data_IF_748926051729
#
_entry.id   IF_748926051729
#
_cell.length_a   1.000
_cell.length_b   1.000
_cell.length_c   1.000
_cell.angle_alpha   90.00
_cell.angle_beta   90.00
_cell.angle_gamma   90.00
#
_symmetry.space_group_name_H-M   'P 1'
#
loop_
_entity.id
_entity.type
_entity.pdbx_description
1 polymer ?
#
# COMPACT_ATOMS: atom_id res chain seq x y z
N UNK A 1 -22.38 -55.29 -42.66
CA UNK A 1 -22.27 -54.19 -43.54
C UNK A 1 -23.70 -52.94 -43.02
N UNK A 2 -23.06 -52.15 -42.60
CA UNK A 2 -24.10 -51.30 -41.88
C UNK A 2 -23.52 -49.88 -42.22
N UNK A 3 -23.52 -48.78 -42.92
CA UNK A 3 -23.25 -47.84 -43.45
C UNK A 3 -23.35 -46.79 -42.11
N UNK A 4 -22.41 -46.12 -41.98
CA UNK A 4 -21.85 -45.50 -40.87
C UNK A 4 -22.31 -43.64 -41.53
N UNK A 5 -23.44 -42.99 -41.38
CA UNK A 5 -23.97 -41.60 -41.40
C UNK A 5 -23.34 -40.32 -40.92
N UNK A 6 -22.28 -39.84 -41.42
CA UNK A 6 -22.06 -38.39 -41.17
C UNK A 6 -22.93 -37.73 -40.91
N UNK A 7 -22.90 -36.65 -39.57
CA UNK A 7 -23.45 -35.47 -39.64
C UNK A 7 -23.09 -34.47 -40.31
N UNK A 8 -23.67 -33.43 -41.03
CA UNK A 8 -23.62 -32.36 -42.00
C UNK A 8 -22.41 -31.45 -40.79
N UNK A 9 -21.65 -30.32 -41.66
CA UNK A 9 -20.82 -29.41 -41.44
C UNK A 9 -21.91 -28.24 -41.10
N UNK A 10 -21.76 -27.33 -40.05
CA UNK A 10 -22.71 -26.20 -40.34
C UNK A 10 -21.52 -24.85 -39.97
N UNK A 11 -21.30 -24.23 -40.84
CA UNK A 11 -20.15 -23.23 -41.12
C UNK A 11 -21.18 -22.06 -40.52
N UNK A 12 -20.88 -21.34 -39.80
CA UNK A 12 -21.14 -19.88 -39.24
C UNK A 12 -20.98 -18.88 -40.57
N UNK A 13 -22.87 -18.04 -40.82
CA UNK A 13 -22.86 -17.16 -41.57
C UNK A 13 -21.93 -16.16 -41.36
N UNK A 14 -21.00 -15.72 -41.68
CA UNK A 14 -20.78 -14.08 -41.97
C UNK A 14 -21.33 -13.07 -42.53
N UNK A 15 -22.15 -12.72 -41.52
CA UNK A 15 -23.11 -11.46 -41.71
C UNK A 15 -23.83 -10.86 -40.62
N UNK A 16 -22.37 -10.35 -39.34
CA UNK A 16 -23.22 -9.42 -38.76
C UNK A 16 -22.48 -8.84 -38.05
N UNK A 17 -21.49 -7.97 -39.07
CA UNK A 17 -20.80 -6.79 -38.93
C UNK A 17 -20.93 -5.27 -39.61
N UNK A 18 -22.58 -4.75 -39.47
CA UNK A 18 -22.62 -3.34 -39.94
C UNK A 18 -24.25 -3.33 -38.59
N UNK A 19 -23.73 -2.92 -37.91
CA UNK A 19 -24.63 -1.31 -37.42
C UNK A 19 -23.79 -0.61 -36.27
N UNK A 20 -22.97 0.28 -36.80
CA UNK A 20 -22.62 1.21 -35.67
C UNK A 20 -23.68 2.07 -35.67
N UNK A 21 -23.92 1.86 -33.90
CA UNK A 21 -24.70 2.81 -33.11
C UNK A 21 -23.73 3.63 -32.51
N UNK A 22 -23.53 4.63 -32.73
CA UNK A 22 -22.28 5.77 -32.21
C UNK A 22 -23.37 6.28 -31.25
N UNK A 23 -23.03 5.90 -29.42
CA UNK A 23 -24.12 6.50 -28.61
C UNK A 23 -23.54 8.02 -28.47
N UNK A 24 -24.02 9.03 -28.97
CA UNK A 24 -23.16 10.53 -28.77
C UNK A 24 -23.75 10.69 -27.30
N UNK A 25 -23.13 10.79 -26.89
CA UNK A 25 -22.95 11.35 -25.25
C UNK A 25 -22.92 13.08 -25.27
N UNK A 26 -24.08 13.73 -24.85
CA UNK A 26 -24.50 14.93 -25.31
C UNK A 26 -23.78 16.13 -23.57
N UNK A 27 -22.47 16.03 -23.50
CA UNK A 27 -22.35 17.04 -22.12
C UNK A 27 -22.79 18.47 -22.19
N UNK A 28 -23.85 18.59 -23.21
CA UNK A 28 -24.22 20.17 -22.32
C UNK A 28 -25.30 20.01 -21.16
N UNK A 29 -25.79 19.21 -20.71
CA UNK A 29 -26.62 19.14 -19.45
C UNK A 29 -26.00 19.39 -17.98
N UNK A 30 -25.17 19.74 -17.88
CA UNK A 30 -24.64 20.24 -16.66
C UNK A 30 -23.54 22.29 -16.58
N UNK A 31 -25.44 22.69 -16.39
CA UNK A 31 -24.64 24.12 -16.28
C UNK A 31 -25.29 24.11 -14.73
N UNK A 32 -24.40 24.98 -13.86
CA UNK A 32 -24.64 24.98 -12.50
C UNK A 32 -25.06 26.34 -12.39
N UNK A 33 -26.69 26.94 -12.35
CA UNK A 33 -27.63 27.97 -11.62
C UNK A 33 -26.90 28.55 -10.29
N UNK A 34 -26.67 29.98 -10.80
CA UNK A 34 -26.17 30.71 -9.62
C UNK A 34 -27.36 31.11 -8.92
N UNK A 35 -27.15 30.76 -7.45
CA UNK A 35 -28.45 31.31 -6.27
C UNK A 35 -27.14 32.13 -5.77
N UNK A 36 -27.29 33.23 -6.14
CA UNK A 36 -26.92 34.18 -4.44
C UNK A 36 -27.71 34.64 -3.61
N UNK A 37 -27.53 34.16 -2.39
CA UNK A 37 -28.11 34.93 -1.40
C UNK A 37 -27.12 34.95 -0.39
N UNK A 38 -27.28 36.73 0.13
CA UNK A 38 -26.28 36.95 1.08
C UNK A 38 -26.66 36.56 2.47
N UNK A 39 -26.06 36.32 3.37
CA UNK A 39 -26.53 36.39 4.70
C UNK A 39 -25.44 37.05 5.83
N UNK A 40 -25.20 38.07 6.38
CA UNK A 40 -24.31 38.84 6.89
C UNK A 40 -23.24 38.46 8.07
N UNK A 41 -22.07 38.42 8.43
CA UNK A 41 -21.21 37.62 9.33
C UNK A 41 -21.97 38.38 10.84
N UNK A 42 -21.83 37.27 11.38
CA UNK A 42 -22.25 37.55 12.51
C UNK A 42 -20.69 37.76 13.77
N UNK A 43 -20.55 38.86 14.08
CA UNK A 43 -19.18 38.81 15.00
C UNK A 43 -19.30 37.99 16.17
N UNK A 44 -18.58 37.28 16.65
CA UNK A 44 -18.03 36.78 18.10
C UNK A 44 -17.25 37.44 18.72
N UNK A 45 -16.92 37.82 19.74
CA UNK A 45 -16.44 38.58 20.49
C UNK A 45 -14.91 37.76 20.61
N UNK A 46 -14.07 38.58 20.96
CA UNK A 46 -12.93 37.49 21.45
C UNK A 46 -13.17 37.67 23.27
N UNK A 47 -12.63 36.47 23.92
CA UNK A 47 -12.81 36.02 24.55
C UNK A 47 -10.62 35.66 25.10
N UNK A 48 -9.93 35.92 25.31
CA UNK A 48 -9.22 36.05 26.01
C UNK A 48 -8.80 34.72 26.92
N UNK A 49 -7.98 33.76 26.23
CA UNK A 49 -7.34 32.89 27.57
C UNK A 49 -6.17 32.43 27.03
N UNK A 50 -5.38 33.08 28.06
CA UNK A 50 -4.07 32.73 27.85
C UNK A 50 -4.16 30.97 28.12
N UNK A 51 -3.29 30.65 27.19
CA UNK A 51 -2.45 29.20 26.87
C UNK A 51 -1.07 29.50 27.05
N UNK A 52 -0.66 28.89 28.47
CA UNK A 52 0.54 28.15 29.11
C UNK A 52 1.39 27.64 27.89
N UNK A 53 2.17 27.61 27.45
CA UNK A 53 3.31 27.24 26.58
C UNK A 53 3.91 26.28 27.44
N UNK A 54 3.12 24.95 27.29
CA UNK A 54 3.63 23.66 28.01
C UNK A 54 5.28 23.00 26.71
N UNK A 55 6.58 23.66 27.07
CA UNK A 55 7.48 23.41 26.64
C UNK A 55 7.30 21.40 26.70
N UNK A 56 7.51 20.60 25.68
CA UNK A 56 7.46 19.50 25.35
C UNK A 56 9.57 19.53 25.44
N UNK A 57 10.00 18.87 26.27
CA UNK A 57 11.11 18.67 26.54
C UNK A 57 11.69 17.69 25.79
N UNK A 58 12.27 17.58 24.45
CA UNK A 58 12.84 16.58 23.73
C UNK A 58 13.73 16.21 24.08
N UNK A 59 13.53 14.69 24.60
CA UNK A 59 14.57 13.28 25.21
C UNK A 59 15.97 13.54 24.04
N UNK A 60 16.70 13.48 24.81
CA UNK A 60 18.36 13.86 23.82
C UNK A 60 18.47 12.60 22.84
N UNK A 61 18.98 12.47 21.61
CA UNK A 61 19.37 11.67 20.84
C UNK A 61 20.65 10.35 21.29
N UNK A 62 20.00 8.91 21.69
CA UNK A 62 20.77 7.79 22.23
C UNK A 62 21.46 7.07 20.71
N UNK A 63 21.40 8.11 19.83
CA UNK A 63 22.90 7.90 19.17
C UNK A 63 23.80 8.84 18.40
N UNK A 64 24.79 8.98 19.34
CA UNK A 64 25.58 9.77 19.81
C UNK A 64 26.93 9.12 18.90
N UNK A 65 27.18 9.25 17.52
CA UNK A 65 28.04 8.82 16.40
C UNK A 65 29.77 8.65 17.54
N UNK A 66 29.99 7.51 17.40
CA UNK A 66 31.29 7.23 18.09
C UNK A 66 32.04 6.87 16.71
N UNK A 67 32.98 7.59 16.69
CA UNK A 67 33.85 7.48 16.00
C UNK A 67 34.79 6.10 16.26
N UNK A 68 35.73 5.01 15.85
CA UNK A 68 35.76 3.91 15.82
C UNK A 68 37.67 4.38 15.94
N UNK A 69 37.81 3.79 17.63
CA UNK A 69 38.93 3.87 18.06
C UNK A 69 39.29 2.78 18.16
N UNK A 70 41.42 2.62 17.98
CA UNK A 70 41.91 1.43 17.44
C UNK A 70 41.83 0.32 18.81
N UNK A 71 41.86 -0.70 17.33
CA UNK A 71 41.41 -2.51 18.04
C UNK A 71 42.99 -2.21 19.20
N UNK A 72 42.06 -2.59 20.24
CA UNK A 72 42.70 -3.14 21.57
C UNK A 72 42.81 -4.91 21.51
N UNK A 73 43.68 -5.39 20.98
CA UNK A 73 43.84 -7.32 21.35
C UNK A 73 43.40 -7.20 22.17
N UNK A 74 42.20 -7.89 22.33
CA UNK A 74 41.67 -8.73 23.80
C UNK A 74 42.48 -10.09 24.00
N UNK A 75 42.67 -10.39 24.91
CA UNK A 75 43.03 -11.80 25.09
C UNK A 75 42.07 -12.83 25.63
N UNK A 76 42.38 -14.11 25.03
CA UNK A 76 41.24 -14.88 25.47
C UNK A 76 40.91 -14.40 26.76
N UNK A 77 39.88 -14.42 26.83
CA UNK A 77 39.20 -14.75 28.74
C UNK A 77 39.11 -16.00 28.25
N UNK A 78 39.45 -17.26 29.51
CA UNK A 78 38.94 -18.34 29.67
C UNK A 78 38.10 -18.50 30.55
N UNK A 79 36.99 -18.82 29.88
CA UNK A 79 35.49 -19.25 30.40
C UNK A 79 35.48 -20.24 31.49
N UNK A 80 35.60 -19.52 32.85
CA UNK A 80 35.32 -20.53 34.45
C UNK A 80 34.17 -20.05 34.33
N UNK A 81 33.14 -21.23 33.63
CA UNK A 81 31.92 -21.57 34.30
C UNK A 81 31.89 -21.67 35.70
N UNK A 82 31.70 -20.90 36.20
CA UNK A 82 31.42 -21.12 37.77
C UNK A 82 29.42 -20.97 37.67
N UNK A 83 29.60 -21.63 38.13
CA UNK A 83 27.79 -22.20 38.26
C UNK A 83 27.63 -21.19 39.79
N UNK A 84 26.70 -20.26 39.92
CA UNK A 84 26.51 -19.73 41.16
C UNK A 84 25.92 -20.41 42.05
N UNK A 85 26.30 -19.90 43.17
CA UNK A 85 26.18 -20.72 44.27
C UNK A 85 25.29 -20.05 45.36
N UNK A 86 23.81 -20.64 45.33
CA UNK A 86 23.10 -20.23 46.07
C UNK A 86 22.63 -20.54 46.84
N UNK A 87 22.67 -19.66 48.44
CA UNK A 87 22.28 -20.14 49.97
C UNK A 87 21.17 -21.28 50.03
N UNK A 88 21.57 -22.23 50.95
CA UNK A 88 20.55 -23.62 50.89
C UNK A 88 19.55 -22.72 51.71
N UNK A 89 17.77 -22.59 50.75
CA UNK A 89 16.57 -21.82 51.16
C UNK A 89 15.99 -21.52 50.46
N UNK A 90 16.80 -20.66 48.94
CA UNK A 90 15.91 -19.60 48.14
C UNK A 90 15.65 -21.24 46.85
N UNK A 91 14.40 -20.81 46.64
CA UNK A 91 13.38 -21.35 45.77
C UNK A 91 13.99 -19.94 44.56
N UNK A 92 14.68 -21.08 43.40
CA UNK A 92 14.84 -20.24 42.13
C UNK A 92 13.58 -19.79 41.93
N UNK A 93 12.76 -18.64 41.77
CA UNK A 93 11.92 -18.45 40.82
C UNK A 93 12.69 -18.24 39.24
N UNK A 94 12.55 -18.57 38.17
CA UNK A 94 13.26 -18.43 36.83
C UNK A 94 13.83 -17.12 36.70
N UNK A 95 15.28 -17.02 37.03
CA UNK A 95 16.05 -16.27 36.56
C UNK A 95 16.53 -16.07 35.42
N UNK A 96 15.32 -15.29 34.68
CA UNK A 96 15.77 -15.23 33.17
C UNK A 96 16.95 -14.21 33.07
N UNK A 97 18.50 -15.15 32.44
CA UNK A 97 19.78 -14.53 32.67
C UNK A 97 19.60 -13.04 31.20
N UNK A 98 20.12 -12.14 31.55
CA UNK A 98 20.19 -10.83 30.65
C UNK A 98 20.76 -11.74 28.46
N UNK A 99 21.44 -13.22 28.89
CA UNK A 99 21.30 -13.69 27.91
C UNK A 99 20.31 -14.41 27.25
N UNK A 100 19.66 -15.10 27.85
CA UNK A 100 18.07 -15.47 27.68
C UNK A 100 17.40 -15.02 27.14
N UNK A 101 16.84 -13.49 28.09
CA UNK A 101 16.46 -12.65 27.73
C UNK A 101 16.49 -12.04 26.24
N UNK A 102 18.21 -11.74 25.76
CA UNK A 102 18.29 -11.33 24.64
C UNK A 102 17.93 -12.49 23.27
N UNK A 103 18.17 -13.77 23.99
CA UNK A 103 18.32 -15.20 22.95
C UNK A 103 16.59 -15.71 22.41
N UNK A 104 15.76 -14.89 23.62
CA UNK A 104 13.94 -15.36 23.46
C UNK A 104 13.72 -14.66 23.14
N UNK A 105 13.45 -13.45 24.44
CA UNK A 105 12.48 -12.46 23.98
C UNK A 105 13.18 -11.51 22.66
N UNK A 106 14.40 -11.27 22.53
CA UNK A 106 14.33 -10.54 20.99
C UNK A 106 13.91 -11.08 20.06
N UNK A 107 14.24 -12.34 20.08
CA UNK A 107 14.17 -12.75 18.60
C UNK A 107 12.64 -13.25 18.35
N UNK A 108 11.83 -13.82 19.64
CA UNK A 108 10.26 -13.71 19.72
C UNK A 108 9.50 -12.17 18.94
N UNK A 109 10.24 -11.31 20.00
CA UNK A 109 9.74 -9.86 18.92
C UNK A 109 9.88 -9.54 18.10
N UNK A 110 10.87 -9.70 17.32
CA UNK A 110 11.56 -9.31 16.25
C UNK A 110 11.54 -10.30 15.09
N UNK A 111 10.70 -11.64 15.32
CA UNK A 111 9.85 -12.38 14.63
C UNK A 111 8.29 -11.87 14.66
N UNK A 112 7.80 -11.82 15.37
CA UNK A 112 6.51 -10.94 15.88
C UNK A 112 6.11 -9.56 14.85
N UNK A 113 7.50 -8.51 14.66
CA UNK A 113 7.05 -7.59 14.39
C UNK A 113 7.56 -7.80 12.58
N UNK A 114 8.44 -8.32 12.46
CA UNK A 114 8.59 -9.57 11.42
C UNK A 114 7.27 -9.84 10.30
N UNK A 115 6.87 -10.66 10.97
CA UNK A 115 5.36 -11.53 10.24
C UNK A 115 3.96 -10.58 10.81
N UNK A 116 4.29 -10.25 12.27
CA UNK A 116 2.98 -9.58 11.84
C UNK A 116 2.76 -7.88 12.05
N UNK A 117 3.67 -6.81 11.55
CA UNK A 117 3.77 -5.83 11.55
C UNK A 117 4.18 -5.27 10.12
N UNK A 118 5.00 -5.52 9.80
CA UNK A 118 6.49 -4.89 9.12
C UNK A 118 5.88 -5.29 7.57
N UNK A 119 5.98 -6.89 7.51
CA UNK A 119 6.62 -7.40 6.07
C UNK A 119 5.13 -7.85 5.44
N UNK A 120 4.67 -7.36 4.36
CA UNK A 120 3.50 -7.78 3.55
C UNK A 120 3.08 -9.46 3.50
N UNK A 121 2.67 -10.48 3.30
CA UNK A 121 2.61 -11.52 2.44
C UNK A 121 2.27 -11.29 1.19
N UNK A 122 2.70 -12.40 1.06
CA UNK A 122 2.60 -12.45 -0.86
C UNK A 122 1.14 -12.86 -1.66
N UNK A 123 0.67 -13.92 -0.76
CA UNK A 123 -0.78 -13.97 -1.35
C UNK A 123 -1.77 -12.94 -1.34
N UNK A 124 -1.96 -12.13 -0.46
CA UNK A 124 -2.64 -10.91 -0.78
C UNK A 124 -2.04 -9.32 -1.05
N UNK A 125 -0.55 -9.15 -0.91
CA UNK A 125 0.33 -8.29 -0.87
C UNK A 125 -0.22 -7.29 0.36
N UNK A 126 -0.38 -7.72 1.62
CA UNK A 126 -1.03 -6.73 2.91
C UNK A 126 0.00 -6.87 4.14
N UNK A 127 -0.23 -5.82 4.76
CA UNK A 127 0.46 -5.70 5.97
C UNK A 127 -0.93 -6.73 6.87
N UNK A 128 -0.90 -7.15 8.12
CA UNK A 128 -1.75 -7.26 8.86
C UNK A 128 -3.19 -7.03 9.15
N UNK A 129 -2.73 -5.52 10.08
CA UNK A 129 -3.18 -4.03 9.69
C UNK A 129 -3.95 -3.78 8.74
N UNK A 130 -3.46 -3.82 7.41
CA UNK A 130 -4.59 -3.70 6.46
C UNK A 130 -5.19 -4.51 5.92
N UNK A 131 -4.80 -5.79 6.02
CA UNK A 131 -5.92 -7.35 6.36
C UNK A 131 -7.18 -6.75 6.89
N UNK A 132 -7.08 -6.54 8.03
CA UNK A 132 -7.40 -6.56 9.39
C UNK A 132 -8.72 -5.38 9.19
N UNK A 133 -8.24 -4.19 8.46
CA UNK A 133 -8.94 -3.11 8.31
C UNK A 133 -10.13 -3.23 7.30
N UNK A 134 -9.48 -4.03 5.81
CA UNK A 134 -10.31 -4.41 5.02
C UNK A 134 -11.25 -5.36 5.37
N UNK A 135 -11.15 -5.99 5.99
CA UNK A 135 -11.83 -7.20 6.81
C UNK A 135 -13.06 -6.46 7.39
N UNK A 136 -12.31 -5.95 8.31
CA UNK A 136 -13.86 -4.84 9.35
C UNK A 136 -14.25 -3.68 8.32
N UNK A 137 -14.27 -3.14 7.25
CA UNK A 137 -14.64 -2.46 6.36
C UNK A 137 -16.02 -3.69 5.49
N UNK A 138 -15.54 -4.62 5.10
CA UNK A 138 -15.92 -5.57 4.59
C UNK A 138 -17.68 -6.57 5.71
N UNK A 139 -17.26 -6.27 6.80
CA UNK A 139 -18.28 -6.78 7.84
C UNK A 139 -19.22 -5.63 7.73
N UNK A 140 -18.73 -4.25 7.74
CA UNK A 140 -19.55 -3.17 7.86
C UNK A 140 -19.95 -2.43 6.35
N UNK A 141 -19.95 -3.29 5.57
CA UNK A 141 -20.61 -2.75 4.07
C UNK A 141 -21.59 -3.11 3.37
N UNK A 142 -22.30 -2.06 3.47
CA UNK A 142 -23.84 -1.58 3.08
C UNK A 142 -23.46 -0.87 2.17
N UNK A 143 -22.89 -0.32 1.03
CA UNK A 143 -22.43 0.01 0.13
C UNK A 143 -22.51 1.87 0.35
N UNK A 144 -22.77 2.04 1.60
CA UNK A 144 -22.59 3.62 2.18
C UNK A 144 -21.15 4.07 2.58
N UNK A 145 -20.83 5.37 2.53
CA UNK A 145 -19.86 5.64 3.15
C UNK A 145 -19.78 5.79 4.79
N UNK A 146 -18.68 5.38 5.52
CA UNK A 146 -18.66 4.68 6.97
C UNK A 146 -17.17 6.08 7.47
N UNK A 147 -17.93 6.53 8.64
CA UNK A 147 -17.16 7.14 9.20
C UNK A 147 -15.90 6.63 9.64
N UNK A 148 -14.68 6.67 8.99
CA UNK A 148 -13.39 6.35 9.47
C UNK A 148 -12.88 6.23 11.30
N UNK A 149 -13.36 6.36 12.03
CA UNK A 149 -13.55 6.62 13.22
C UNK A 149 -14.15 5.08 13.67
N UNK A 150 -15.43 5.07 13.41
CA UNK A 150 -16.21 3.50 13.17
C UNK A 150 -15.54 2.44 12.79
N UNK A 151 -14.78 2.85 11.45
CA UNK A 151 -13.67 1.56 10.76
C UNK A 151 -13.01 1.13 11.96
N UNK A 152 -12.26 1.83 12.36
CA UNK A 152 -11.43 2.09 13.84
C UNK A 152 -11.74 1.46 14.60
N UNK A 153 -12.83 1.67 14.96
CA UNK A 153 -13.24 0.99 16.56
C UNK A 153 -13.64 -0.77 16.28
N UNK A 154 -14.08 -0.50 14.94
CA UNK A 154 -14.44 -2.11 14.18
C UNK A 154 -13.59 -3.12 13.76
N UNK A 155 -12.15 -2.33 13.37
CA UNK A 155 -10.93 -3.30 13.68
C UNK A 155 -9.85 -3.73 14.76
N UNK A 156 -10.51 -2.34 15.93
CA UNK A 156 -9.61 -2.79 17.04
C UNK A 156 -10.13 -4.13 17.50
N UNK A 157 -11.38 -5.14 17.50
CA UNK A 157 -11.81 -6.61 18.10
C UNK A 157 -10.55 -7.06 17.27
N UNK A 158 -10.22 -6.47 15.92
CA UNK A 158 -8.87 -8.16 15.37
C UNK A 158 -7.19 -7.57 15.63
N UNK A 159 -7.44 -6.23 15.92
CA UNK A 159 -6.09 -5.62 15.93
C UNK A 159 -5.02 -5.04 17.31
N UNK A 160 -5.11 -6.08 18.01
CA UNK A 160 -4.47 -5.61 19.49
C UNK A 160 -3.66 -4.17 19.58
N UNK A 161 -3.33 -3.06 18.74
CA UNK A 161 -2.71 -1.85 18.68
C UNK A 161 -3.96 -0.67 18.99
N UNK A 162 -3.14 0.21 19.11
CA UNK A 162 -3.55 1.48 19.47
C UNK A 162 -4.63 2.19 18.08
N UNK A 163 -5.90 2.74 18.42
CA UNK A 163 -6.49 2.97 17.15
C UNK A 163 -5.74 4.13 16.53
N UNK A 164 -4.51 5.00 16.86
CA UNK A 164 -4.07 5.83 16.24
C UNK A 164 -3.04 5.09 15.08
N UNK A 165 -2.51 3.98 15.22
CA UNK A 165 -1.60 2.99 13.91
C UNK A 165 -2.70 2.34 13.08
N UNK A 166 -3.66 1.87 13.49
CA UNK A 166 -5.22 1.63 12.32
C UNK A 166 -5.99 3.05 11.46
N UNK A 167 -5.61 4.41 12.27
CA UNK A 167 -6.07 5.11 11.45
C UNK A 167 -4.42 5.44 10.68
N UNK A 168 -3.37 5.72 11.14
CA UNK A 168 -2.74 5.98 10.39
C UNK A 168 -2.54 5.19 9.08
N UNK A 169 -2.84 3.89 9.28
CA UNK A 169 -3.24 2.33 7.86
C UNK A 169 -4.10 3.01 7.02
N UNK A 170 -5.21 3.17 7.47
CA UNK A 170 -6.00 3.60 6.92
C UNK A 170 -6.39 4.55 5.79
N UNK A 171 -5.66 5.81 6.40
CA UNK A 171 -5.33 6.94 5.60
C UNK A 171 -4.15 6.67 4.48
N UNK A 172 -2.97 6.07 4.85
CA UNK A 172 -2.45 5.57 3.75
C UNK A 172 -2.74 4.32 2.56
N UNK A 173 -4.05 3.97 3.11
CA UNK A 173 -5.24 3.07 2.42
C UNK A 173 -5.58 3.59 1.44
N UNK A 174 -6.46 4.30 1.76
CA UNK A 174 -7.12 5.26 1.08
C UNK A 174 -6.31 6.52 0.08
N UNK A 175 -5.53 6.61 0.69
CA UNK A 175 -4.66 7.85 -0.36
C UNK A 175 -3.88 6.74 -1.58
N UNK A 176 -3.80 5.88 -1.26
CA UNK A 176 -3.32 5.23 -2.63
C UNK A 176 -4.97 4.92 -3.61
N UNK A 177 -6.10 5.20 -2.93
CA UNK A 177 -6.87 5.75 -4.32
C UNK A 177 -7.56 4.16 -5.07
N UNK A 178 -7.18 3.19 -4.84
CA UNK A 178 -7.42 1.30 -5.26
C UNK A 178 -8.30 0.70 -4.30
N UNK A 179 -8.18 -0.02 -3.03
CA UNK A 179 -9.17 -0.56 -2.47
C UNK A 179 -10.79 0.36 -1.43
N UNK A 180 -9.89 1.48 -1.34
CA UNK A 180 -10.33 2.81 -0.47
C UNK A 180 -11.67 3.53 -1.45
N UNK A 181 -12.68 3.46 -1.47
CA UNK A 181 -13.11 5.41 -1.81
C UNK A 181 -12.83 5.96 -0.50
N UNK A 182 -12.40 7.54 -0.80
CA UNK A 182 -12.56 8.09 0.08
C UNK A 182 -13.47 9.69 0.26
N UNK A 183 -14.21 10.05 0.95
CA UNK A 183 -14.31 11.54 1.33
C UNK A 183 -13.97 12.20 2.31
N UNK A 184 -14.21 13.47 1.86
CA UNK A 184 -13.74 14.57 3.43
C UNK A 184 -12.22 14.81 2.92
N UNK A 185 -11.33 15.63 3.65
CA UNK A 185 -9.55 15.44 3.64
C UNK A 185 -9.17 14.48 3.97
N UNK A 186 -8.14 13.83 3.18
CA UNK A 186 -7.27 12.54 3.73
C UNK A 186 -5.62 13.00 3.69
N UNK A 187 -5.68 14.30 3.57
CA UNK A 187 -4.25 15.22 3.33
C UNK A 187 -3.79 14.87 2.04
N UNK A 188 -2.24 15.02 1.62
CA UNK A 188 -2.05 15.03 0.34
C UNK A 188 -0.66 14.30 0.34
N UNK A 189 -0.39 13.63 -0.04
CA UNK A 189 1.03 13.05 -0.18
C UNK A 189 2.19 13.66 -0.68
N UNK A 190 1.62 14.91 -1.96
CA UNK A 190 2.54 15.72 -2.27
C UNK A 190 2.86 16.94 -1.97
N UNK A 191 1.70 17.75 -1.09
CA UNK A 191 1.87 18.60 0.08
C UNK A 191 2.72 18.58 0.87
N UNK A 192 2.69 17.29 1.72
CA UNK A 192 2.64 16.69 3.07
C UNK A 192 1.46 16.78 4.07
N UNK A 193 0.13 17.96 3.48
CA UNK A 193 -0.62 17.61 4.39
C UNK A 193 -1.56 16.95 5.22
N UNK A 194 -1.41 16.43 6.47
CA UNK A 194 -2.21 15.52 7.14
C UNK A 194 -3.53 14.98 6.95
N UNK A 195 -4.13 13.87 7.61
CA UNK A 195 -5.48 13.58 6.90
C UNK A 195 -6.41 14.44 8.10
N UNK A 196 -7.70 14.76 8.36
CA UNK A 196 -8.33 15.13 9.34
C UNK A 196 -8.85 14.30 10.03
N UNK A 197 -9.27 14.48 11.50
CA UNK A 197 -9.20 14.06 12.48
C UNK A 197 -10.50 12.66 12.30
N UNK A 198 -10.58 11.27 12.29
CA UNK A 198 -11.37 9.95 12.00
C UNK A 198 -12.74 10.62 12.31
N UNK A 199 -13.09 11.26 12.89
CA UNK A 199 -14.53 11.72 12.67
C UNK A 199 -14.99 12.31 11.99
N UNK A 200 -14.46 12.85 10.83
CA UNK A 200 -14.81 14.19 10.15
C UNK A 200 -14.46 13.08 8.29
N UNK A 201 -13.81 12.29 8.34
CA UNK A 201 -13.74 11.85 7.06
C UNK A 201 -14.28 10.21 6.82
N UNK A 202 -14.73 9.91 5.52
CA UNK A 202 -15.64 8.83 5.69
C UNK A 202 -15.13 8.13 4.53
N UNK A 203 -15.24 6.71 4.33
CA UNK A 203 -14.74 5.70 3.45
C UNK A 203 -15.54 4.47 3.16
N UNK A 204 -15.50 3.71 2.19
CA UNK A 204 -16.37 2.87 1.94
C UNK A 204 -15.83 1.90 0.76
N UNK A 205 -15.66 0.64 0.54
CA UNK A 205 -14.39 -0.27 -0.39
C UNK A 205 -14.83 0.25 -1.82
N UNK A 206 -14.13 0.08 -2.61
CA UNK A 206 -13.94 0.37 -4.01
C UNK A 206 -14.92 -0.63 -4.46
N UNK A 207 -15.32 -0.62 -5.75
CA UNK A 207 -15.70 -1.96 -6.69
C UNK A 207 -14.84 -2.71 -6.94
N UNK A 208 -13.67 -2.09 -7.29
CA UNK A 208 -12.86 -2.79 -7.43
C UNK A 208 -12.29 -4.31 -6.05
N UNK A 209 -12.24 -3.26 -4.80
CA UNK A 209 -11.87 -3.90 -3.84
C UNK A 209 -12.66 -5.29 -3.27
N UNK A 210 -14.07 -4.88 -3.49
CA UNK A 210 -15.17 -5.95 -3.57
C UNK A 210 -14.97 -7.18 -4.92
N UNK A 211 -14.58 -7.10 -5.61
CA UNK A 211 -14.71 -7.99 -6.93
C UNK A 211 -13.65 -8.66 -7.08
N UNK A 212 -12.57 -7.97 -6.42
CA UNK A 212 -11.25 -9.00 -6.44
C UNK A 212 -10.29 -9.05 -5.11
N UNK A 213 -10.90 -8.72 -3.96
CA UNK A 213 -10.20 -9.18 -2.92
C UNK A 213 -10.41 -10.04 -2.22
N UNK A 214 -12.30 -10.02 -1.93
CA UNK A 214 -13.02 -10.87 -1.25
C UNK A 214 -13.84 -11.81 -1.87
N UNK A 215 -13.88 -13.05 -1.03
CA UNK A 215 -14.21 -14.27 -1.56
C UNK A 215 -14.38 -14.87 -0.63
N UNK A 216 -15.37 -15.21 0.16
CA UNK A 216 -15.24 -16.29 1.44
C UNK A 216 -15.50 -17.29 1.78
N UNK A 217 -15.81 -18.41 0.37
CA UNK A 217 -15.76 -19.40 -0.07
C UNK A 217 -14.78 -20.30 -0.20
N UNK A 218 -13.27 -18.98 -0.50
CA UNK A 218 -11.65 -19.44 -0.93
C UNK A 218 -11.18 -18.98 0.08
N UNK A 219 -11.42 -17.97 1.14
CA UNK A 219 -11.05 -17.79 2.24
C UNK A 219 -10.37 -18.14 3.63
N UNK A 220 -9.40 -18.72 3.36
CA UNK A 220 -8.79 -18.98 4.90
C UNK A 220 -9.04 -18.40 6.26
N UNK A 221 -9.76 -18.94 7.09
CA UNK A 221 -9.94 -18.21 8.78
C UNK A 221 -9.54 -18.57 9.51
N UNK A 222 -9.13 -17.88 10.25
CA UNK A 222 -8.48 -17.89 11.99
C UNK A 222 -9.07 -17.64 13.00
N UNK A 223 -8.33 -17.61 13.99
CA UNK A 223 -8.81 -17.30 15.60
C UNK A 223 -8.25 -15.70 15.32
N UNK A 224 -9.52 -14.40 16.02
CA UNK A 224 -8.79 -13.39 16.61
C UNK A 224 -7.57 -13.54 17.49
N UNK A 225 -7.26 -12.62 17.61
CA UNK A 225 -6.02 -12.69 18.70
C UNK A 225 -6.69 -12.41 20.26
N UNK A 226 -8.24 -12.63 20.37
CA UNK A 226 -9.21 -12.63 21.80
C UNK A 226 -9.74 -13.97 21.70
N UNK A 227 -9.80 -14.63 20.85
CA UNK A 227 -10.53 -16.46 20.36
C UNK A 227 -11.50 -16.09 20.12
N UNK A 228 -12.53 -14.87 20.01
CA UNK A 228 -14.19 -14.45 20.38
C UNK A 228 -14.38 -14.32 18.36
N UNK A 229 -13.54 -13.92 17.27
CA UNK A 229 -14.11 -13.64 16.03
C UNK A 229 -13.00 -14.70 15.47
N UNK A 230 -12.81 -14.56 13.95
CA UNK A 230 -12.20 -14.69 12.55
C UNK A 230 -12.04 -14.05 12.11
N UNK A 231 -10.58 -13.81 11.91
CA UNK A 231 -10.27 -13.42 10.78
C UNK A 231 -9.38 -14.16 9.43
N UNK A 232 -9.49 -13.49 8.48
CA UNK A 232 -8.66 -14.41 7.48
C UNK A 232 -7.39 -14.43 7.56
N UNK A 233 -6.74 -15.39 7.35
CA UNK A 233 -5.43 -15.45 7.66
C UNK A 233 -4.39 -14.49 6.82
N UNK A 234 -5.19 -14.82 5.07
CA UNK A 234 -4.52 -14.02 3.95
C UNK A 234 -6.60 -13.69 3.25
N UNK A 235 -6.57 -12.76 2.30
CA UNK A 235 -7.50 -12.40 1.48
C UNK A 235 -7.19 -12.88 0.48
N UNK A 236 -7.85 -13.53 -0.91
CA UNK A 236 -8.33 -14.34 -2.16
C UNK A 236 -7.92 -13.43 -3.03
N UNK A 237 -7.00 -12.32 -3.15
CA UNK A 237 -6.73 -11.41 -3.61
C UNK A 237 -6.28 -11.90 -5.38
N UNK A 238 -7.16 -11.54 -6.49
CA UNK A 238 -7.22 -11.77 -7.60
C UNK A 238 -6.29 -10.76 -8.77
N UNK A 239 -5.60 -10.08 -8.17
CA UNK A 239 -4.65 -9.26 -8.60
C UNK A 239 -2.77 -8.76 -7.88
N UNK A 240 -1.93 -8.54 -8.88
CA UNK A 240 -1.20 -8.55 -7.91
C UNK A 240 -0.89 -7.07 -7.26
N UNK A 241 -1.65 -6.80 -6.07
CA UNK A 241 -1.54 -5.81 -5.49
C UNK A 241 -0.28 -5.05 -4.90
N UNK A 242 0.00 -6.22 -4.37
CA UNK A 242 1.64 -5.62 -3.99
C UNK A 242 2.46 -4.78 -4.76
N UNK A 243 2.24 -4.75 -5.78
CA UNK A 243 2.77 -4.58 -6.71
C UNK A 243 2.21 -2.99 -7.18
N UNK A 244 0.70 -2.70 -7.52
CA UNK A 244 -0.07 -1.94 -7.63
C UNK A 244 0.16 -1.01 -6.66
N UNK A 245 0.08 -1.47 -5.28
CA UNK A 245 0.29 -0.47 -4.27
C UNK A 245 1.33 0.04 -3.73
N UNK A 246 2.62 -0.71 -3.93
CA UNK A 246 3.35 -0.73 -3.32
C UNK A 246 3.44 -0.84 -2.09
N UNK A 247 4.48 -1.06 -0.88
CA UNK A 247 5.00 -1.13 0.43
C UNK A 247 6.52 -0.84 0.84
N UNK A 248 6.28 -0.15 1.89
CA UNK A 248 7.06 0.04 2.88
C UNK A 248 6.92 0.10 4.44
N UNK A 249 7.96 -0.97 4.98
CA UNK A 249 8.04 -1.47 6.33
C UNK A 249 9.27 -1.60 6.45
N UNK A 250 9.68 -1.86 8.03
CA UNK A 250 10.70 -1.31 8.55
C UNK A 250 10.20 -2.31 10.13
N UNK A 251 11.29 -3.53 10.00
CA UNK A 251 11.51 -4.63 11.13
C UNK A 251 12.71 -4.54 11.76
N UNK A 252 13.14 -5.23 12.38
CA UNK A 252 14.30 -5.84 13.37
C UNK A 252 15.11 -6.59 12.37
N UNK A 253 15.89 -5.71 11.99
CA UNK A 253 17.43 -6.30 10.97
C UNK A 253 17.14 -6.59 9.60
N UNK A 254 15.13 -6.85 9.43
CA UNK A 254 14.86 -6.08 7.88
C UNK A 254 14.48 -5.14 7.46
N UNK A 255 13.81 -4.91 6.32
CA UNK A 255 13.15 -3.86 5.56
C UNK A 255 12.92 -4.47 4.70
N UNK A 256 11.19 -3.69 4.08
CA UNK A 256 10.80 -4.07 2.92
C UNK A 256 10.63 -2.50 2.65
N UNK A 257 10.91 -2.93 1.05
CA UNK A 257 10.41 -1.37 0.18
C UNK A 257 10.07 -1.58 -1.11
N UNK A 258 9.07 -1.80 -1.32
CA UNK A 258 8.22 -2.21 -3.01
C UNK A 258 7.73 -1.28 -3.63
N UNK A 259 8.17 -0.72 -4.93
CA UNK A 259 7.82 0.37 -5.06
C UNK A 259 6.59 0.23 -5.92
N UNK A 260 5.75 1.41 -6.11
CA UNK A 260 4.21 0.94 -6.67
C UNK A 260 4.73 0.74 -8.23
N UNK A 261 3.66 0.56 -9.06
CA UNK A 261 3.85 -0.01 -10.44
C UNK A 261 2.34 0.49 -11.19
N UNK A 262 2.84 0.38 -12.57
CA UNK A 262 1.50 1.05 -13.56
C UNK A 262 0.37 -0.18 -13.22
N UNK A 263 -0.79 0.07 -13.31
CA UNK A 263 -2.09 -1.16 -13.19
C UNK A 263 -2.31 -1.30 -14.41
N UNK A 264 -2.40 -0.96 -15.58
CA UNK A 264 -2.35 -1.30 -16.89
C UNK A 264 -1.49 -1.83 -17.17
N UNK A 265 0.20 -1.72 -16.86
CA UNK A 265 1.09 -2.27 -17.45
C UNK A 265 1.41 -4.06 -16.72
N UNK A 266 0.65 -3.89 -15.21
CA UNK A 266 0.87 -5.14 -14.61
C UNK A 266 -0.54 -6.12 -14.85
N UNK A 267 -1.38 -6.00 -15.84
CA UNK A 267 -2.30 -6.09 -16.08
C UNK A 267 -1.82 -7.17 -17.41
N UNK A 268 -0.94 -6.26 -18.18
CA UNK A 268 -0.40 -6.87 -19.94
C UNK A 268 0.70 -7.66 -19.15
N UNK A 269 0.90 -7.48 -18.56
CA UNK A 269 2.53 -8.42 -17.51
C UNK A 269 1.71 -9.57 -17.27
N UNK A 270 1.02 -9.49 -16.48
CA UNK A 270 -0.21 -10.80 -15.97
C UNK A 270 -0.58 -11.60 -17.14
N UNK A 271 -1.11 -11.02 -18.18
CA UNK A 271 -1.52 -11.92 -19.37
C UNK A 271 -0.18 -12.37 -20.40
N UNK A 272 1.30 -11.55 -20.07
CA UNK A 272 2.44 -12.18 -20.48
C UNK A 272 3.12 -13.09 -20.17
N UNK A 273 2.65 -13.47 -18.62
CA UNK A 273 3.35 -14.32 -18.04
C UNK A 273 2.44 -15.77 -18.12
N UNK A 274 0.74 -15.38 -18.51
CA UNK A 274 0.38 -16.60 -18.63
C UNK A 274 0.30 -17.05 -20.11
N UNK A 275 1.19 -16.42 -20.77
CA UNK A 275 1.65 -17.06 -22.49
C UNK A 275 2.70 -17.31 -22.59
N UNK A 276 3.53 -17.45 -21.18
CA UNK A 276 4.75 -17.69 -21.02
C UNK A 276 6.22 -17.08 -21.21
N UNK A 277 5.75 -15.66 -21.79
CA UNK A 277 6.31 -14.69 -22.25
C UNK A 277 7.27 -14.00 -21.01
N UNK A 278 8.75 -13.56 -21.22
CA UNK A 278 9.53 -12.67 -20.67
C UNK A 278 8.84 -11.67 -20.23
N UNK A 279 8.66 -11.42 -19.02
CA UNK A 279 8.74 -9.70 -18.40
C UNK A 279 9.34 -9.33 -17.40
N UNK A 280 9.34 -7.47 -18.19
CA UNK A 280 9.79 -7.03 -17.13
C UNK A 280 9.32 -6.11 -16.90
N UNK A 281 9.35 -5.38 -15.65
CA UNK A 281 8.44 -4.32 -14.92
C UNK A 281 9.69 -3.32 -14.34
N UNK A 282 9.05 -1.81 -14.35
CA UNK A 282 9.70 -0.67 -14.07
C UNK A 282 8.68 -0.06 -13.06
N UNK A 283 9.47 0.74 -11.82
CA UNK A 283 8.51 1.66 -10.99
C UNK A 283 7.79 2.88 -11.38
N UNK A 284 6.34 3.30 -11.50
CA UNK A 284 5.62 3.65 -11.43
C UNK A 284 5.15 4.96 -10.53
N UNK A 285 5.43 6.39 -10.52
CA UNK A 285 4.60 7.30 -9.42
C UNK A 285 3.49 7.97 -9.77
N UNK A 286 2.84 7.95 -8.93
CA UNK A 286 1.75 8.80 -8.87
C UNK A 286 2.34 10.66 -8.88
N UNK A 287 2.97 10.91 -8.03
CA UNK A 287 3.57 11.79 -8.58
C UNK A 287 4.52 12.09 -9.53
N UNK A 288 4.40 11.88 -10.64
CA UNK A 288 5.00 11.83 -11.96
C UNK A 288 6.69 12.05 -11.56
N UNK A 289 7.52 13.04 -12.67
CA UNK A 289 8.81 12.87 -12.53
C UNK A 289 9.78 11.53 -13.86
N UNK A 290 11.07 12.04 -13.28
CA UNK A 290 11.78 11.03 -14.26
C UNK A 290 12.61 10.01 -13.05
N UNK A 291 12.50 8.76 -13.58
CA UNK A 291 12.80 7.33 -13.18
C UNK A 291 13.97 7.22 -14.00
N UNK A 292 14.87 7.28 -13.16
CA UNK A 292 16.82 6.17 -13.81
C UNK A 292 16.46 4.64 -13.54
N UNK A 293 16.70 3.65 -13.68
CA UNK A 293 15.93 2.38 -13.50
C UNK A 293 16.95 1.62 -14.00
N UNK A 294 18.40 1.98 -14.17
CA UNK A 294 19.82 1.75 -14.45
C UNK A 294 19.82 0.45 -13.86
N UNK A 295 19.98 0.94 -12.41
CA UNK A 295 20.58 -0.56 -11.51
C UNK A 295 19.55 -0.63 -11.10
N UNK A 296 18.45 -0.91 -11.20
CA UNK A 296 16.79 -1.35 -10.64
C UNK A 296 16.58 -2.65 -9.97
N UNK A 297 17.69 -3.79 -10.86
CA UNK A 297 17.87 -5.17 -10.60
C UNK A 297 16.77 -6.04 -9.99
N UNK A 298 15.72 -5.77 -11.04
CA UNK A 298 14.05 -6.06 -9.84
C UNK A 298 13.65 -6.16 -8.22
N UNK A 299 14.41 -4.71 -8.28
CA UNK A 299 13.40 -4.06 -7.01
C UNK A 299 14.69 -5.16 -5.62
N UNK A 300 15.56 -6.15 -6.03
CA UNK A 300 16.26 -6.73 -5.15
C UNK A 300 17.11 -6.01 -4.09
N UNK A 301 17.34 -6.68 -2.92
CA UNK A 301 18.74 -5.99 -2.28
C UNK A 301 19.68 -5.45 -3.19
N UNK A 302 19.84 -4.25 -2.78
CA UNK A 302 20.97 -3.53 -3.27
C UNK A 302 20.75 -2.99 -4.64
N UNK A 303 19.34 -3.26 -4.96
CA UNK A 303 18.54 -2.28 -6.10
C UNK A 303 19.17 -0.57 -5.63
N UNK A 304 19.34 0.11 -6.68
CA UNK A 304 19.16 1.66 -6.67
C UNK A 304 18.31 2.70 -7.66
N UNK A 305 17.06 3.41 -7.37
CA UNK A 305 16.47 3.83 -8.84
C UNK A 305 16.93 5.49 -8.11
N UNK A 306 17.03 6.65 -9.37
CA UNK A 306 16.96 7.95 -9.46
C UNK A 306 15.97 8.45 -9.38
N UNK A 307 15.13 9.30 -8.79
CA UNK A 307 14.10 9.86 -8.71
C UNK A 307 14.58 11.64 -8.86
N UNK A 308 14.25 12.14 -10.32
CA UNK A 308 14.05 13.69 -10.76
C UNK A 308 12.61 14.30 -10.45
N UNK A 309 12.93 15.12 -10.61
CA UNK A 309 11.55 16.35 -10.56
C UNK A 309 11.63 16.75 -12.18
N UNK A 310 10.38 17.09 -12.68
CA UNK A 310 10.09 17.50 -13.80
C UNK A 310 10.49 18.83 -13.51
N UNK A 311 11.60 19.93 -14.20
CA UNK A 311 11.81 21.36 -14.25
C UNK A 311 11.57 21.84 -15.70
N UNK A 312 11.01 22.89 -15.88
CA UNK A 312 10.21 23.33 -16.92
C UNK A 312 11.29 24.88 -16.77
N UNK A 313 11.50 24.94 -18.00
CA UNK A 313 12.22 26.66 -17.99
C UNK A 313 10.94 27.48 -18.89
N UNK A 314 10.86 28.09 -18.53
CA UNK A 314 9.91 28.96 -18.92
C UNK A 314 10.39 30.41 -19.31
N UNK A 315 11.18 31.10 -18.81
CA UNK A 315 12.15 31.76 -18.97
C UNK A 315 13.39 32.34 -18.78
N UNK A 316 13.96 32.83 -18.90
CA UNK A 316 15.48 33.28 -18.94
C UNK A 316 15.52 33.34 -17.05
N UNK A 317 14.69 33.81 -16.44
CA UNK A 317 14.57 34.09 -14.80
C UNK A 317 13.56 32.70 -14.13
N UNK A 318 12.96 32.51 -14.62
CA UNK A 318 12.19 31.25 -13.93
C UNK A 318 11.77 30.22 -14.77
N UNK A 319 11.89 29.30 -13.39
CA UNK A 319 11.71 27.84 -13.67
C UNK A 319 10.63 27.32 -12.68
N UNK A 320 9.99 26.28 -13.34
CA UNK A 320 8.61 25.71 -12.71
C UNK A 320 9.16 24.88 -12.80
N UNK A 321 8.62 23.94 -11.36
CA UNK A 321 8.61 22.39 -10.99
C UNK A 321 7.06 21.97 -11.14
N UNK A 322 7.44 21.19 -12.10
CA UNK A 322 5.54 20.49 -12.57
C UNK A 322 6.09 19.06 -11.68
N UNK A 323 6.48 18.53 -11.47
CA UNK A 323 6.31 16.95 -10.68
C UNK A 323 7.32 16.95 -9.58
N UNK A 324 6.91 16.28 -8.62
CA UNK A 324 8.26 16.10 -7.27
C UNK A 324 8.61 14.39 -7.22
N UNK A 325 9.90 14.49 -6.52
CA UNK A 325 10.07 12.67 -6.68
C UNK A 325 9.52 12.25 -5.41
N UNK A 326 9.03 10.88 -5.90
CA UNK A 326 8.04 9.80 -5.22
C UNK A 326 8.94 10.12 -3.66
N UNK A 327 8.14 10.10 -2.33
CA UNK A 327 8.41 10.33 -1.36
C UNK A 327 8.99 11.62 -0.38
N UNK A 328 8.75 12.79 -1.49
CA UNK A 328 8.97 13.91 -1.18
C UNK A 328 8.19 14.70 -1.32
N UNK A 329 7.60 16.33 -0.66
CA UNK A 329 6.57 16.57 -0.34
C UNK A 329 7.17 18.55 -0.79
N UNK A 330 6.12 18.89 -1.55
CA UNK A 330 6.62 20.33 -2.07
C UNK A 330 7.33 21.07 -1.02
N UNK A 331 6.39 20.80 0.18
CA UNK A 331 7.40 22.12 1.50
C UNK A 331 8.80 21.43 1.75
N UNK A 332 9.05 20.17 1.95
CA UNK A 332 10.35 19.68 2.03
C UNK A 332 11.55 19.82 0.81
N UNK A 333 10.42 20.10 -0.62
CA UNK A 333 11.70 20.37 -1.72
C UNK A 333 11.82 21.68 -1.41
N UNK A 334 11.55 22.93 -1.04
CA UNK A 334 11.38 23.93 -1.36
C UNK A 334 12.28 24.08 0.11
N UNK A 335 11.95 24.06 0.92
CA UNK A 335 13.43 24.11 2.62
C UNK A 335 14.69 23.40 1.66
N UNK A 336 14.27 22.27 0.81
CA UNK A 336 16.28 21.98 0.47
C UNK A 336 16.73 22.74 -0.63
N UNK A 337 15.64 23.20 -1.45
CA UNK A 337 16.46 24.71 -1.96
C UNK A 337 16.78 25.90 -1.59
N UNK A 338 15.90 26.50 -0.43
CA UNK A 338 16.58 27.47 0.28
C UNK A 338 17.58 27.14 0.96
N UNK A 339 17.32 25.68 1.57
CA UNK A 339 19.03 25.43 2.48
C UNK A 339 20.58 25.53 1.15
N UNK A 340 20.26 25.25 0.34
CA UNK A 340 21.06 25.25 -1.02
C UNK A 340 21.78 26.75 -1.27
N UNK A 341 20.77 27.28 -1.35
CA UNK A 341 21.20 29.04 -1.63
C UNK A 341 21.56 29.37 -0.25
N UNK A 342 21.10 29.32 0.78
CA UNK A 342 21.55 29.52 1.48
C UNK A 342 23.35 29.74 1.91
N UNK A 343 23.36 28.33 1.68
CA UNK A 343 24.93 27.65 1.22
C UNK A 343 25.51 28.04 0.32
N UNK A 344 25.31 29.20 -0.81
CA UNK A 344 25.80 29.66 -1.94
C UNK A 344 25.96 28.38 -3.00
N UNK A 345 25.47 27.46 -2.73
CA UNK A 345 25.40 26.43 -3.96
C UNK A 345 24.52 26.59 -5.30
N UNK A 346 23.71 27.12 -4.98
CA UNK A 346 22.30 27.65 -6.10
C UNK A 346 22.29 29.24 -5.47
N UNK A 347 22.05 30.21 -6.78
CA UNK A 347 21.54 31.40 -6.48
C UNK A 347 19.91 31.67 -7.49
N UNK A 348 18.88 31.71 -6.30
CA UNK A 348 17.88 31.43 -6.62
C UNK A 348 17.83 33.10 -5.83
N UNK A 349 16.39 33.96 -6.29
CA UNK A 349 15.86 35.05 -5.84
C UNK A 349 14.92 34.94 -4.68
N UNK A 350 13.81 33.98 -5.32
CA UNK A 350 12.77 33.45 -4.72
C UNK A 350 11.97 32.24 -5.53
N UNK A 351 11.56 31.74 -3.91
CA UNK A 351 11.02 30.31 -4.36
C UNK A 351 9.36 30.46 -3.77
N UNK A 352 8.36 30.42 -4.85
CA UNK A 352 6.65 30.27 -4.28
C UNK A 352 6.22 28.76 -4.64
N UNK A 353 5.25 28.51 -3.69
CA UNK A 353 4.53 27.20 -4.57
C UNK A 353 3.24 27.71 -4.07
N UNK A 354 2.60 27.48 -5.63
CA UNK A 354 1.65 27.49 -6.37
C UNK A 354 0.90 26.07 -6.41
N UNK A 355 1.05 25.56 -5.97
CA UNK A 355 0.47 24.22 -5.65
C UNK A 355 -1.19 23.84 -5.64
N UNK A 356 -1.39 23.42 -6.85
CA UNK A 356 -3.27 23.42 -6.36
C UNK A 356 -4.06 21.87 -6.46
N UNK A 357 -4.21 21.27 -7.87
CA UNK A 357 -4.51 20.41 -8.49
C UNK A 357 -3.44 19.64 -8.95
N UNK A 358 -2.61 20.30 -9.32
CA UNK A 358 -1.40 20.22 -10.07
C UNK A 358 -0.11 20.63 -9.34
N UNK A 359 1.00 20.04 -9.21
CA UNK A 359 2.16 20.90 -8.61
C UNK A 359 2.63 21.78 -9.44
N UNK A 360 3.31 23.24 -8.78
CA UNK A 360 3.35 24.39 -9.16
C UNK A 360 4.43 25.06 -8.34
N UNK A 361 5.66 24.69 -8.76
CA UNK A 361 6.89 25.31 -7.45
C UNK A 361 7.90 26.50 -8.32
N UNK A 362 7.25 27.68 -8.28
CA UNK A 362 7.98 28.39 -9.09
C UNK A 362 9.46 28.98 -8.67
N UNK A 363 10.65 28.48 -9.07
CA UNK A 363 11.90 29.13 -8.79
C UNK A 363 12.49 30.29 -9.59
N UNK A 364 12.33 31.41 -9.14
CA UNK A 364 12.81 32.76 -9.02
C UNK A 364 14.25 33.28 -9.33
N UNK A 365 14.95 33.28 -10.64
CA UNK A 365 16.20 33.46 -10.87
C UNK A 365 16.57 34.91 -11.32
N UNK A 366 17.73 35.80 -10.02
CA UNK A 366 18.61 36.46 -10.14
C UNK A 366 18.86 36.79 -11.82
N UNK A 367 19.04 38.03 -12.16
CA UNK A 367 19.53 38.58 -13.58
C UNK A 367 20.48 38.11 -13.95
N UNK A 368 21.18 37.32 -15.18
CA UNK A 368 22.39 37.22 -15.56
C UNK A 368 22.79 35.42 -15.10
N UNK A 369 22.06 35.07 -14.29
CA UNK A 369 22.03 33.86 -13.87
C UNK A 369 21.78 32.63 -15.25
N UNK A 370 22.41 31.30 -15.38
CA UNK A 370 22.24 30.62 -16.66
C UNK A 370 21.09 30.02 -16.09
N UNK A 371 19.31 29.88 -16.84
CA UNK A 371 18.33 28.51 -15.90
C UNK A 371 19.19 27.58 -16.39
N UNK A 372 19.75 26.66 -17.19
CA UNK A 372 20.56 25.36 -17.79
C UNK A 372 21.06 24.68 -16.43
N UNK A 373 22.19 26.03 -15.77
CA UNK A 373 23.26 25.60 -15.19
C UNK A 373 22.74 25.54 -13.51
N UNK A 374 21.39 26.50 -13.72
CA UNK A 374 20.24 26.15 -12.03
C UNK A 374 20.09 25.04 -12.13
N UNK A 375 19.49 24.00 -13.13
CA UNK A 375 18.56 23.17 -13.61
C UNK A 375 19.69 22.32 -12.79
N UNK A 376 21.01 22.04 -13.61
CA UNK A 376 21.72 21.02 -13.08
C UNK A 376 22.43 21.14 -11.96
N UNK A 377 22.42 22.41 -11.40
CA UNK A 377 22.33 22.71 -9.50
C UNK A 377 21.29 22.36 -9.05
N UNK A 378 20.30 22.53 -8.90
CA UNK A 378 18.65 21.98 -8.40
C UNK A 378 19.11 20.59 -8.34
N UNK A 379 19.25 19.79 -9.31
CA UNK A 379 19.58 18.35 -8.84
C UNK A 379 20.58 17.91 -8.84
N UNK A 380 21.73 18.32 -8.44
CA UNK A 380 22.89 18.04 -7.69
C UNK A 380 22.95 18.33 -6.59
N UNK A 381 21.88 19.49 -5.51
CA UNK A 381 22.44 20.08 -4.42
C UNK A 381 20.77 20.15 -3.41
N UNK A 382 20.19 19.57 -4.27
CA UNK A 382 18.72 19.85 -3.43
C UNK A 382 17.83 18.33 -3.91
N UNK A 383 16.88 18.46 -3.16
CA UNK A 383 15.89 16.93 -3.37
C UNK A 383 14.89 17.14 -4.74
N UNK A 384 15.75 18.17 -5.46
CA UNK A 384 15.28 18.15 -7.21
C UNK A 384 15.53 16.83 -7.60
N UNK A 385 16.63 15.86 -7.09
CA UNK A 385 17.05 14.33 -7.32
C UNK A 385 17.28 13.78 -5.94
N UNK A 386 16.41 12.35 -6.06
CA UNK A 386 16.48 11.64 -4.74
C UNK A 386 17.00 10.22 -4.75
N UNK A 387 17.55 9.62 -4.24
CA UNK A 387 17.81 7.91 -4.89
C UNK A 387 17.54 7.06 -3.41
N UNK A 388 16.53 6.13 -4.21
CA UNK A 388 15.84 5.21 -3.36
C UNK A 388 16.25 3.90 -3.41
N UNK A 389 16.70 3.16 -2.56
CA UNK A 389 17.27 1.90 -2.43
C UNK A 389 16.02 0.77 -2.46
N UNK A 390 15.19 0.03 -3.29
CA UNK A 390 14.09 -0.89 -3.43
C UNK A 390 14.96 -2.25 -2.53
N UNK A 391 14.20 -2.69 -2.03
CA UNK A 391 14.08 -3.95 -1.36
C UNK A 391 13.10 -5.12 -1.31
N UNK A 392 12.79 -5.85 -2.34
CA UNK A 392 11.44 -6.56 -2.14
C UNK A 392 11.58 -7.65 -1.29
N UNK A 393 11.38 -7.40 0.25
CA UNK A 393 10.96 -8.32 1.03
C UNK A 393 9.53 -8.72 1.63
N UNK A 394 9.23 -10.18 1.46
CA UNK A 394 7.86 -10.42 1.42
C UNK A 394 7.77 -11.91 2.74
N UNK A 395 6.61 -11.90 2.90
CA UNK A 395 6.52 -13.28 3.69
C UNK A 395 5.89 -14.14 2.59
N UNK A 396 6.93 -15.76 2.53
CA UNK A 396 6.37 -16.73 2.28
C UNK A 396 6.03 -18.45 2.96
N UNK A 397 5.35 -18.57 3.29
CA UNK A 397 5.32 -19.76 4.15
C UNK A 397 6.11 -19.54 5.61
N UNK A 398 5.56 -18.59 6.40
CA UNK A 398 6.01 -17.58 6.93
C UNK A 398 7.39 -17.10 7.63
N UNK A 399 8.24 -17.14 6.50
CA UNK A 399 9.38 -16.85 6.19
C UNK A 399 9.58 -15.87 5.76
N UNK A 400 10.23 -14.51 5.79
CA UNK A 400 10.82 -13.66 4.79
C UNK A 400 11.51 -13.96 3.76
N UNK A 401 11.60 -13.82 2.56
CA UNK A 401 12.09 -14.15 1.93
C UNK A 401 12.48 -12.58 1.14
N UNK A 402 13.43 -12.66 0.06
CA UNK A 402 13.69 -11.18 -0.92
C UNK A 402 13.50 -11.63 -2.11
N UNK A 403 12.81 -11.38 -3.13
CA UNK A 403 12.49 -12.19 -4.28
C UNK A 403 12.39 -11.20 -5.39
N UNK A 404 12.57 -11.31 -6.54
CA UNK A 404 12.26 -9.75 -7.69
C UNK A 404 10.83 -9.75 -7.91
N UNK A 405 10.90 -8.49 -8.16
CA UNK A 405 9.09 -8.15 -8.62
C UNK A 405 8.59 -9.78 -9.46
N UNK A 406 8.92 -9.51 -11.00
CA UNK A 406 8.70 -10.30 -11.67
C UNK A 406 8.29 -11.62 -10.96
N UNK A 407 9.20 -12.32 -9.97
CA UNK A 407 8.84 -13.32 -9.23
C UNK A 407 7.59 -12.91 -8.37
N UNK A 408 7.22 -11.85 -7.42
CA UNK A 408 6.08 -11.80 -7.42
C UNK A 408 5.07 -11.73 -8.06
N UNK A 409 5.03 -11.06 -9.28
CA UNK A 409 4.21 -11.08 -10.48
C UNK A 409 3.56 -12.50 -10.93
N UNK A 410 4.35 -13.14 -11.15
CA UNK A 410 4.42 -14.59 -11.46
C UNK A 410 3.83 -15.25 -10.07
N UNK A 411 4.26 -15.27 -9.03
CA UNK A 411 3.30 -15.80 -8.25
C UNK A 411 1.80 -15.43 -7.63
N UNK A 412 1.78 -13.73 -7.54
CA UNK A 412 0.51 -13.47 -7.24
C UNK A 412 -0.80 -14.04 -8.82
N UNK A 413 -0.19 -14.39 -10.00
CA UNK A 413 -0.68 -14.55 -11.38
C UNK A 413 -0.88 -15.97 -11.23
N UNK A 414 -0.33 -17.08 -11.08
CA UNK A 414 -0.32 -18.28 -10.50
C UNK A 414 -1.39 -18.78 -9.14
N UNK A 415 -1.49 -17.93 -8.31
CA UNK A 415 -2.47 -17.61 -7.58
C UNK A 415 -4.02 -17.45 -7.63
N UNK A 416 -3.69 -16.12 -8.39
CA UNK A 416 -5.32 -15.95 -9.35
C UNK A 416 -5.19 -17.02 -10.03
N UNK A 417 -4.58 -17.78 -10.88
CA UNK A 417 -5.62 -19.07 -11.65
C UNK A 417 -6.10 -20.18 -10.46
N UNK A 418 -5.11 -20.69 -9.53
CA UNK A 418 -5.85 -21.38 -8.08
C UNK A 418 -6.47 -20.86 -7.62
N UNK A 419 -6.87 -19.60 -7.64
CA UNK A 419 -8.26 -18.95 -6.50
C UNK A 419 -9.30 -19.11 -7.62
N UNK A 420 -9.60 -18.94 -9.25
CA UNK A 420 -10.57 -19.05 -10.26
C UNK A 420 -10.53 -20.56 -10.21
N UNK A 421 -9.99 -21.21 -9.91
CA UNK A 421 -10.03 -22.65 -10.30
C UNK A 421 -10.85 -23.22 -9.03
N UNK A 422 -10.74 -22.84 -7.89
CA UNK A 422 -11.13 -23.01 -7.29
C UNK A 422 -12.73 -22.47 -6.65
N UNK A 423 -12.88 -21.49 -6.98
CA UNK A 423 -14.02 -21.06 -7.45
C UNK A 423 -15.08 -21.71 -8.48
N UNK A 424 -14.30 -21.88 -9.17
CA UNK A 424 -15.26 -22.64 -10.19
C UNK A 424 -15.51 -24.13 -9.51
N UNK A 425 -14.50 -24.97 -8.88
CA UNK A 425 -15.24 -26.22 -8.28
C UNK A 425 -15.84 -26.24 -7.45
N UNK A 426 -15.73 -25.10 -6.32
CA UNK A 426 -16.66 -24.77 -5.24
C UNK A 426 -18.52 -24.85 -6.33
N UNK A 427 -18.11 -23.83 -7.12
CA UNK A 427 -19.60 -23.53 -8.09
C UNK A 427 -19.86 -25.02 -8.50
N UNK A 428 -19.45 -25.74 -9.13
CA UNK A 428 -20.06 -26.73 -9.63
C UNK A 428 -20.55 -28.29 -8.73
N UNK A 429 -19.84 -28.02 -7.30
CA UNK A 429 -20.10 -28.68 -6.36
C UNK A 429 -21.40 -28.34 -5.76
N UNK A 430 -21.96 -26.93 -5.41
CA UNK A 430 -23.36 -26.19 -5.68
C UNK A 430 -24.38 -26.95 -6.44
N UNK A 431 -23.82 -26.61 -7.55
CA UNK A 431 -24.60 -27.07 -8.81
C UNK A 431 -25.05 -28.37 -9.06
N UNK A 432 -24.30 -29.51 -8.79
CA UNK A 432 -24.63 -30.71 -8.59
C UNK A 432 -25.29 -31.37 -7.49
N UNK A 433 -25.11 -29.98 -6.32
CA UNK A 433 -26.25 -30.50 -5.68
C UNK A 433 -27.44 -29.75 -5.23
N UNK A 434 -28.04 -28.67 -6.29
CA UNK A 434 -29.13 -28.15 -6.42
C UNK A 434 -29.74 -29.15 -7.84
N UNK A 435 -28.91 -29.24 -8.67
CA UNK A 435 -29.51 -30.76 -9.48
C UNK A 435 -29.75 -32.36 -8.86
N UNK A 436 -29.19 -32.20 -8.00
CA UNK A 436 -29.62 -33.49 -7.61
C UNK A 436 -30.74 -33.20 -6.92
N UNK A 437 -30.80 -32.58 -5.85
CA UNK A 437 -31.95 -31.70 -5.28
C UNK A 437 -33.16 -31.90 -5.92
N UNK A 438 -33.23 -31.21 -7.39
CA UNK A 438 -34.29 -30.78 -8.02
C UNK A 438 -35.00 -32.03 -8.97
N UNK A 439 -33.73 -33.19 -9.17
CA UNK A 439 -34.02 -34.89 -9.52
C UNK A 439 -34.73 -35.24 -8.94
N UNK A 440 -34.42 -35.49 -7.51
CA UNK A 440 -35.39 -36.38 -6.51
C UNK A 440 -36.58 -35.51 -6.51
N UNK A 441 -36.97 -34.43 -6.86
CA UNK A 441 -38.07 -33.76 -6.44
C UNK A 441 -39.30 -34.31 -8.04
N UNK A 442 -38.17 -33.83 -9.27
CA UNK A 442 -38.95 -34.96 -9.92
C UNK A 442 -39.57 -36.34 -9.67
N UNK A 443 -38.10 -36.76 -9.36
CA UNK A 443 -38.78 -38.61 -9.46
C UNK A 443 -39.88 -38.92 -8.36
N UNK A 444 -39.60 -37.71 -7.16
CA UNK A 444 -40.66 -37.66 -6.62
C UNK A 444 -42.71 -37.71 -7.18
N UNK A 445 -42.53 -36.78 -7.89
CA UNK A 445 -43.67 -36.30 -8.34
C UNK A 445 -44.04 -36.77 -9.62
N UNK A 446 -43.28 -37.58 -10.72
CA UNK A 446 -43.23 -38.02 -11.66
C UNK A 446 -43.63 -39.54 -10.86
N UNK A 447 -43.41 -40.19 -9.82
CA UNK A 447 -43.82 -41.59 -9.46
C UNK A 447 -45.05 -41.24 -8.80
N UNK A 448 -45.43 -39.94 -8.11
CA UNK A 448 -46.59 -40.08 -7.00
C UNK A 448 -45.66 -40.47 -5.83
N UNK A 449 -44.86 -40.07 -5.59
CA UNK A 449 -44.36 -41.25 -4.17
C UNK A 449 -45.44 -40.75 -3.01
N UNK A 450 -45.60 -39.09 -3.20
CA UNK A 450 -46.39 -38.10 -2.16
C UNK A 450 -47.70 -39.24 -1.82
N UNK A 451 -48.42 -39.98 -2.71
CA UNK A 451 -49.81 -41.12 -2.49
C UNK A 451 -49.69 -42.30 -1.59
N UNK A 452 -48.32 -42.44 -1.34
CA UNK A 452 -47.73 -43.90 -0.76
C UNK A 452 -47.17 -43.70 0.68
N UNK A 453 -47.26 -42.36 0.90
CA UNK A 453 -46.98 -41.88 2.66
C UNK A 453 -48.36 -41.26 3.14
#
# INVERSE_FOLDING_TARGET
MATLDTPPSDTPDQNFLQSGDSVNFDLSAFSPAAAADAEEPVSFAEQDTSAEAVTASVAPDLFGTLAPEPSAEIAPVEETEEEPKFAPGETIHDVATVRGMYQNWFLDYASYVILERAVPAIEDGLKPVQRRILHAMKEMDDGRFNKVANVIGQTMQYHPHGDASIGDAMVNLGQKDLLIETQGNWGDVRTGDGAAAARYIEARLSKFALDVVFNPDTTEWQLSYDGRKREPTTLPVKFPLLLAQGVEGIAVGLSTKIMPHNFRELCKASIDVLRGREVQLFPDFSTGGLCDVTNYNSGMRGAKIRLRATIEKVDKTLLIIRDIPYGSTTTALMESIVKASEANKIKIKKVVDNTAANVEIQVQLPTGVSPDLTMDALYAFTDCEISISPNTCVIIDDKPRFVGVEDVLRQSTAATVRLLERELEIRQDELWEKWHNASLEKIFIENRIYRRI
#
